data_IF_193591574681
#
_entry.id   IF_193591574681
#
_cell.length_a   1.000
_cell.length_b   1.000
_cell.length_c   1.000
_cell.angle_alpha   90.00
_cell.angle_beta   90.00
_cell.angle_gamma   90.00
#
_symmetry.space_group_name_H-M   'P 1'
#
loop_
_entity.id
_entity.type
_entity.pdbx_description
1 polymer ?
#
# COMPACT_ATOMS: atom_id res chain seq x y z
N UNK A 1 -7.11 -17.15 18.94
CA UNK A 1 -6.00 -17.09 18.90
C UNK A 1 -5.77 -17.70 17.34
N UNK A 2 -4.70 -16.76 16.64
CA UNK A 2 -4.49 -17.20 15.47
C UNK A 2 -4.07 -18.44 15.31
N UNK A 3 -4.55 -19.51 14.84
CA UNK A 3 -3.49 -20.90 14.69
C UNK A 3 -2.62 -20.91 13.32
N UNK A 4 -1.32 -20.53 13.77
CA UNK A 4 -0.24 -20.28 12.49
C UNK A 4 0.22 -21.60 11.37
N UNK A 5 -0.27 -22.36 12.24
CA UNK A 5 -0.04 -23.94 11.63
C UNK A 5 -1.16 -24.16 10.24
N UNK A 6 -2.59 -23.97 11.18
CA UNK A 6 -3.96 -23.87 10.37
C UNK A 6 -3.72 -23.07 9.40
N UNK A 7 -3.82 -21.85 9.29
CA UNK A 7 -3.51 -20.33 8.00
C UNK A 7 -4.96 -20.52 8.41
N UNK A 8 -5.75 -20.60 9.34
CA UNK A 8 -7.18 -20.54 9.35
C UNK A 8 -7.90 -19.19 9.16
N UNK A 9 -7.85 -18.45 8.49
CA UNK A 9 -8.50 -16.34 8.71
C UNK A 9 -9.88 -16.75 8.31
N UNK A 10 -10.55 -15.82 9.28
CA UNK A 10 -11.69 -15.59 8.90
C UNK A 10 -12.41 -14.77 7.35
N UNK A 11 -13.11 -15.42 7.55
CA UNK A 11 -14.03 -15.05 5.71
C UNK A 11 -13.33 -13.50 5.45
N UNK A 12 -13.49 -12.82 6.40
CA UNK A 12 -13.19 -11.18 5.97
C UNK A 12 -11.76 -11.09 5.45
N UNK A 13 -10.88 -11.94 6.15
CA UNK A 13 -9.47 -11.79 5.96
C UNK A 13 -8.78 -11.88 4.66
N UNK A 14 -10.09 -12.79 3.88
CA UNK A 14 -9.56 -12.52 2.14
C UNK A 14 -9.75 -10.91 1.06
N UNK A 15 -9.17 -11.11 -0.05
CA UNK A 15 -9.43 -10.27 -0.57
C UNK A 15 -9.72 -10.76 -1.74
N UNK A 16 -11.00 -10.22 -2.96
CA UNK A 16 -11.06 -11.37 -3.97
C UNK A 16 -10.15 -10.86 -5.18
N UNK A 17 -9.85 -11.62 -6.02
CA UNK A 17 -8.35 -11.07 -6.73
C UNK A 17 -8.47 -9.76 -7.15
N UNK A 18 -7.60 -9.51 -8.31
CA UNK A 18 -7.61 -8.20 -9.05
C UNK A 18 -8.18 -8.07 -10.19
N UNK A 19 -8.47 -6.74 -10.26
CA UNK A 19 -10.17 -6.42 -11.15
C UNK A 19 -11.33 -7.22 -11.13
N UNK A 20 -11.55 -7.48 -9.73
CA UNK A 20 -12.97 -8.05 -9.31
C UNK A 20 -13.24 -7.18 -7.71
N UNK A 21 -13.02 -5.74 -7.64
CA UNK A 21 -13.92 -4.84 -6.82
C UNK A 21 -14.78 -5.02 -7.31
N UNK A 22 -15.95 -6.48 -6.81
CA UNK A 22 -18.09 -6.16 -7.58
C UNK A 22 -18.48 -4.53 -7.49
N UNK A 23 -18.89 -4.27 -8.87
CA UNK A 23 -19.60 -3.20 -8.56
C UNK A 23 -20.74 -2.89 -7.56
N UNK A 24 -20.13 -1.69 -6.53
CA UNK A 24 -21.00 -1.40 -6.34
C UNK A 24 -21.41 -0.11 -6.77
N UNK A 25 -22.72 -0.77 -7.68
CA UNK A 25 -23.26 0.29 -8.97
C UNK A 25 -23.76 1.43 -8.15
N UNK A 26 -23.44 2.40 -8.97
CA UNK A 26 -24.29 4.07 -8.69
C UNK A 26 -25.68 3.77 -8.14
N UNK A 27 -26.53 4.59 -8.12
CA UNK A 27 -27.83 4.50 -7.86
C UNK A 27 -29.11 4.08 -9.52
N UNK A 28 -28.17 4.57 -9.94
CA UNK A 28 -28.78 4.35 -11.52
C UNK A 28 -28.46 2.97 -12.08
N UNK A 29 -27.81 2.05 -11.71
CA UNK A 29 -27.09 0.72 -12.01
C UNK A 29 -26.18 0.92 -13.35
N UNK A 30 -25.24 1.98 -13.34
CA UNK A 30 -23.90 2.08 -13.62
C UNK A 30 -22.55 2.10 -13.18
N UNK A 31 -21.72 1.74 -13.58
CA UNK A 31 -20.18 0.85 -13.31
C UNK A 31 -20.02 1.73 -11.64
N UNK A 32 -18.83 1.64 -10.63
CA UNK A 32 -18.38 2.05 -10.49
C UNK A 32 -17.33 2.32 -10.64
N UNK A 33 -16.64 3.39 -10.79
CA UNK A 33 -15.31 4.71 -11.03
C UNK A 33 -13.98 3.69 -10.80
N UNK A 34 -14.52 4.03 -9.20
CA UNK A 34 -13.38 3.24 -8.13
C UNK A 34 -12.85 1.83 -7.83
N UNK A 35 -14.00 0.85 -8.98
CA UNK A 35 -13.81 -0.34 -9.33
C UNK A 35 -13.56 -0.07 -11.14
N UNK A 36 -12.93 0.94 -11.32
CA UNK A 36 -12.22 0.28 -12.65
C UNK A 36 -11.43 -0.69 -12.87
N UNK A 37 -12.01 -2.00 -13.43
CA UNK A 37 -11.51 -3.41 -13.94
C UNK A 37 -10.60 -2.98 -14.88
N UNK A 38 -9.17 -3.51 -14.35
CA UNK A 38 -8.37 -4.14 -15.76
C UNK A 38 -9.19 -4.61 -16.39
N UNK A 39 -9.56 -4.62 -17.62
CA UNK A 39 -10.52 -5.18 -18.59
C UNK A 39 -9.75 -6.41 -19.05
N UNK A 40 -9.61 -7.93 -18.62
CA UNK A 40 -8.91 -8.82 -18.65
C UNK A 40 -7.43 -8.26 -18.33
N UNK A 41 -6.66 -9.11 -18.37
CA UNK A 41 -4.72 -9.42 -18.27
C UNK A 41 -4.55 -10.65 -18.55
N UNK A 42 -3.21 -10.73 -18.87
CA UNK A 42 -2.45 -11.80 -18.34
C UNK A 42 -1.21 -12.11 -17.60
N UNK A 43 -1.26 -13.92 -17.47
CA UNK A 43 -0.69 -14.54 -16.06
C UNK A 43 0.74 -14.41 -16.27
N UNK A 44 1.63 -14.30 -15.11
CA UNK A 44 3.14 -14.46 -15.30
C UNK A 44 3.69 -15.95 -17.01
N UNK A 45 2.48 -16.62 -16.95
CA UNK A 45 2.71 -17.50 -18.42
C UNK A 45 1.95 -17.46 -19.40
N UNK A 46 1.84 -16.20 -19.28
CA UNK A 46 1.18 -15.67 -21.00
C UNK A 46 -0.35 -16.30 -20.61
N UNK A 47 -0.91 -17.21 -20.17
CA UNK A 47 -2.59 -17.19 -20.23
C UNK A 47 -3.39 -16.21 -19.73
N UNK A 48 -4.29 -15.89 -20.45
CA UNK A 48 -5.27 -14.93 -20.63
C UNK A 48 -6.07 -15.02 -18.79
N UNK A 49 -6.42 -13.86 -18.35
CA UNK A 49 -6.60 -13.74 -17.07
C UNK A 49 -8.59 -13.06 -17.44
N UNK A 50 -9.51 -14.06 -16.79
CA UNK A 50 -10.38 -14.06 -17.19
C UNK A 50 -10.82 -13.92 -15.99
N UNK A 51 -11.19 -12.36 -15.01
CA UNK A 51 -11.52 -12.22 -13.38
C UNK A 51 -12.68 -12.89 -13.48
N UNK A 52 -13.76 -12.94 -13.85
CA UNK A 52 -15.08 -14.31 -13.70
C UNK A 52 -15.05 -15.13 -13.84
N UNK A 53 -14.53 -16.11 -14.25
CA UNK A 53 -14.23 -17.78 -14.87
C UNK A 53 -12.93 -18.14 -14.66
N UNK A 54 -11.79 -17.55 -14.49
CA UNK A 54 -10.85 -18.27 -14.22
C UNK A 54 -10.76 -19.16 -12.80
N UNK A 55 -10.74 -20.04 -12.77
CA UNK A 55 -10.89 -21.39 -11.42
C UNK A 55 -9.70 -20.59 -9.92
N UNK A 56 -8.62 -19.54 -10.23
CA UNK A 56 -8.04 -19.13 -9.14
C UNK A 56 -8.31 -17.54 -9.18
N UNK A 57 -10.21 -17.57 -8.54
CA UNK A 57 -10.32 -16.59 -8.13
C UNK A 57 -9.55 -17.03 -6.33
N UNK A 58 -8.17 -17.07 -6.21
CA UNK A 58 -7.99 -17.98 -4.90
C UNK A 58 -7.82 -16.84 -4.49
N UNK A 59 -8.76 -16.63 -2.79
CA UNK A 59 -9.38 -16.34 -1.82
C UNK A 59 -7.32 -15.48 -0.98
N UNK A 60 -7.30 -14.12 -1.55
CA UNK A 60 -5.69 -13.71 -1.58
C UNK A 60 -5.97 -13.03 -0.02
N UNK A 61 -4.78 -13.52 1.22
CA UNK A 61 -5.01 -12.94 2.14
C UNK A 61 -4.96 -11.24 2.65
N UNK A 62 -5.44 -10.72 2.93
CA UNK A 62 -5.15 -9.13 3.24
C UNK A 62 -3.87 -8.75 4.08
N UNK A 63 -2.57 -8.61 3.56
CA UNK A 63 -1.33 -8.56 4.50
C UNK A 63 -0.70 -7.12 3.80
N UNK A 64 -1.09 -6.77 2.32
CA UNK A 64 0.14 -5.49 1.93
C UNK A 64 0.00 -4.27 2.63
N UNK A 65 -0.93 -3.79 2.64
CA UNK A 65 -1.95 -2.72 3.27
C UNK A 65 -1.81 -2.34 4.60
N UNK A 66 -1.39 -0.72 4.97
CA UNK A 66 -1.87 -0.96 6.54
C UNK A 66 -3.34 -1.27 6.80
N UNK A 67 -4.48 -1.26 6.29
CA UNK A 67 -5.64 -1.32 6.53
C UNK A 67 -6.01 -3.34 6.28
N UNK A 68 -4.86 -3.66 5.83
CA UNK A 68 -5.17 -4.97 5.53
C UNK A 68 -6.93 -5.19 4.47
N UNK A 69 -6.27 -4.31 3.40
CA UNK A 69 -7.51 -4.31 2.39
C UNK A 69 -7.41 -4.82 1.53
N UNK A 70 -6.42 -5.17 0.63
CA UNK A 70 -5.66 -5.62 -0.46
C UNK A 70 -4.86 -6.43 -0.35
N UNK A 71 -4.65 -7.48 -1.39
CA UNK A 71 -4.02 -8.53 -0.72
C UNK A 71 -2.53 -9.05 -2.00
N UNK A 72 -2.16 -7.80 -2.79
CA UNK A 72 -0.89 -8.12 -3.06
C UNK A 72 -0.32 -6.45 -4.26
N UNK A 73 0.54 -6.23 -4.08
CA UNK A 73 1.23 -5.29 -5.24
C UNK A 73 0.79 -4.61 -6.08
N UNK A 74 0.13 -5.98 -6.99
CA UNK A 74 -0.82 -5.61 -8.01
C UNK A 74 -2.14 -4.74 -7.95
N UNK A 75 -2.87 -4.76 -6.87
CA UNK A 75 -3.86 -4.67 -6.29
C UNK A 75 -3.95 -3.78 -5.14
N UNK A 76 -2.86 -3.39 -4.17
CA UNK A 76 -2.33 -2.50 -2.91
C UNK A 76 -1.26 -1.48 -3.68
N UNK A 77 0.10 -1.36 -2.88
CA UNK A 77 0.53 0.00 -3.32
C UNK A 77 1.83 -0.51 -4.13
N UNK A 78 1.38 0.25 -5.30
CA UNK A 78 1.81 0.18 -6.75
C UNK A 78 1.13 0.45 -7.68
N UNK A 79 0.90 -0.70 -8.44
CA UNK A 79 0.05 -0.53 -9.59
C UNK A 79 -1.43 0.24 -9.75
N UNK A 80 -1.95 -0.14 -8.52
CA UNK A 80 -2.86 0.59 -8.50
C UNK A 80 -2.80 1.69 -7.21
N UNK A 81 -1.99 1.54 -6.82
CA UNK A 81 -1.81 3.18 -5.99
C UNK A 81 -1.34 4.43 -6.78
N UNK A 82 -0.71 4.37 -7.79
CA UNK A 82 -0.01 5.27 -8.80
C UNK A 82 -1.32 5.71 -9.31
N UNK A 83 -2.34 5.25 -9.44
CA UNK A 83 -3.85 5.54 -10.28
C UNK A 83 -4.58 6.06 -9.28
N UNK A 84 -4.98 5.65 -7.84
CA UNK A 84 -6.24 5.49 -6.78
C UNK A 84 -5.70 6.51 -5.84
N UNK A 85 -4.27 7.02 -5.81
CA UNK A 85 -3.64 8.53 -4.71
C UNK A 85 -3.29 9.20 -5.82
N UNK A 86 -2.31 9.46 -6.80
CA UNK A 86 -2.31 10.30 -7.42
C UNK A 86 -3.31 10.98 -9.05
N UNK A 87 -4.06 9.73 -9.23
CA UNK A 87 -4.78 10.32 -10.58
C UNK A 87 -4.10 9.94 -11.30
N UNK A 88 -2.89 9.19 -12.10
CA UNK A 88 -1.85 9.46 -12.88
C UNK A 88 -2.97 8.21 -13.92
N UNK A 89 -3.06 9.04 -14.95
CA UNK A 89 -4.25 8.05 -16.20
C UNK A 89 -3.18 7.75 -17.12
N UNK A 90 -3.97 6.41 -17.80
CA UNK A 90 -3.04 5.47 -18.53
C UNK A 90 -4.19 5.45 -19.63
N UNK A 91 -3.16 4.39 -20.88
CA UNK A 91 -4.39 3.77 -21.68
C UNK A 91 -5.64 2.90 -21.10
N UNK A 92 -5.45 2.11 -20.06
CA UNK A 92 -5.48 0.52 -19.46
C UNK A 92 -6.49 1.70 -18.00
N UNK A 93 -6.42 2.65 -17.61
CA UNK A 93 -6.56 4.28 -16.51
C UNK A 93 -7.51 5.22 -17.27
N UNK A 94 -8.26 5.36 -18.07
CA UNK A 94 -8.64 6.25 -18.54
C UNK A 94 -9.69 7.14 -18.03
N UNK A 95 -9.87 6.81 -16.93
CA UNK A 95 -10.70 7.57 -16.30
C UNK A 95 -10.25 7.77 -14.56
N UNK A 96 -10.67 8.92 -13.90
CA UNK A 96 -9.82 9.50 -12.08
C UNK A 96 -10.85 8.74 -11.27
N UNK A 97 -9.55 8.41 -10.37
CA UNK A 97 -10.23 7.87 -8.79
C UNK A 97 -10.84 8.79 -8.37
N UNK A 98 -12.71 9.60 -8.45
CA UNK A 98 -12.69 10.57 -7.26
C UNK A 98 -14.08 10.40 -7.56
N UNK A 99 -14.93 10.88 -6.79
CA UNK A 99 -16.57 10.75 -6.74
C UNK A 99 -17.03 11.88 -7.54
N UNK A 100 -18.44 11.68 -7.99
CA UNK A 100 -19.17 12.92 -8.53
C UNK A 100 -19.63 13.53 -7.27
N UNK A 101 -19.63 13.84 -5.75
CA UNK A 101 -19.70 14.30 -4.91
C UNK A 101 -18.68 15.34 -5.11
N UNK A 102 -17.47 14.84 -5.27
CA UNK A 102 -16.13 16.34 -5.39
C UNK A 102 -16.59 16.71 -6.43
N UNK A 103 -16.86 15.94 -7.53
CA UNK A 103 -16.52 16.79 -8.95
C UNK A 103 -17.80 17.71 -8.79
N UNK A 104 -18.72 17.70 -8.37
CA UNK A 104 -20.04 18.56 -8.37
C UNK A 104 -19.63 19.52 -7.35
N UNK A 105 -19.31 19.25 -6.09
CA UNK A 105 -18.45 20.46 -4.96
C UNK A 105 -17.86 21.51 -5.78
N UNK A 106 -16.82 20.47 -6.59
CA UNK A 106 -15.59 21.54 -7.21
C UNK A 106 -16.30 22.67 -8.34
N UNK A 107 -17.11 21.80 -8.83
CA UNK A 107 -18.31 22.50 -10.00
C UNK A 107 -18.75 23.40 -9.81
N UNK A 108 -19.31 23.84 -8.60
CA UNK A 108 -20.27 24.95 -7.97
C UNK A 108 -19.34 25.49 -6.88
N UNK A 109 -17.98 26.04 -6.99
CA UNK A 109 -17.36 26.54 -6.18
C UNK A 109 -16.73 27.94 -6.27
N UNK A 110 -16.89 28.60 -5.95
CA UNK A 110 -16.74 30.26 -6.85
C UNK A 110 -15.52 30.05 -7.02
N UNK A 111 -14.35 30.45 -5.62
CA UNK A 111 -13.07 30.21 -6.18
C UNK A 111 -12.01 29.57 -7.15
N UNK A 112 -12.64 28.25 -7.26
CA UNK A 112 -12.41 27.43 -8.33
C UNK A 112 -12.60 27.71 -9.92
N UNK A 113 -13.91 28.24 -10.21
CA UNK A 113 -14.82 29.29 -11.32
C UNK A 113 -13.83 30.06 -11.53
N UNK A 114 -13.57 31.25 -10.47
CA UNK A 114 -12.94 32.36 -10.86
C UNK A 114 -11.66 32.33 -11.15
N UNK A 115 -10.67 31.08 -10.50
CA UNK A 115 -9.23 30.75 -11.35
C UNK A 115 -9.39 30.06 -12.41
N UNK A 116 -10.02 29.32 -12.78
CA UNK A 116 -10.25 29.07 -14.15
C UNK A 116 -10.48 30.35 -15.26
N UNK A 117 -11.15 31.47 -14.78
CA UNK A 117 -11.55 32.54 -15.52
C UNK A 117 -10.21 33.63 -15.58
N UNK A 118 -9.47 33.31 -14.98
CA UNK A 118 -8.15 33.99 -15.29
C UNK A 118 -7.14 33.66 -15.93
N UNK A 119 -7.33 31.93 -16.13
CA UNK A 119 -6.70 31.23 -17.33
C UNK A 119 -7.32 30.62 -18.50
N UNK A 120 -7.40 31.32 -19.56
CA UNK A 120 -7.98 30.57 -21.07
C UNK A 120 -7.47 29.75 -21.39
N UNK A 121 -6.09 29.29 -20.96
CA UNK A 121 -5.82 28.15 -21.20
C UNK A 121 -6.12 26.68 -21.00
N UNK A 122 -6.89 27.13 -19.56
CA UNK A 122 -7.55 26.03 -18.91
C UNK A 122 -8.25 24.99 -19.14
N UNK A 123 -8.01 23.44 -19.40
CA UNK A 123 -8.45 22.69 -19.82
C UNK A 123 -10.32 22.62 -19.77
N UNK A 124 -10.41 23.52 -18.04
CA UNK A 124 -11.99 23.14 -17.90
C UNK A 124 -12.21 24.97 -18.15
N UNK A 125 -11.62 25.48 -19.18
CA UNK A 125 -12.01 27.04 -19.36
C UNK A 125 -12.90 26.98 -19.97
N UNK A 126 -13.70 25.86 -21.42
CA UNK A 126 -14.71 26.03 -22.22
C UNK A 126 -15.01 27.23 -22.80
N UNK A 127 -16.01 27.51 -22.53
CA UNK A 127 -16.60 29.09 -23.32
C UNK A 127 -16.20 30.38 -22.22
N UNK A 128 -15.59 30.05 -21.61
CA UNK A 128 -15.08 31.51 -20.25
C UNK A 128 -16.46 31.95 -19.23
N UNK A 129 -17.30 31.25 -19.96
CA UNK A 129 -18.88 31.39 -19.01
C UNK A 129 -18.96 30.77 -17.30
N UNK A 130 -19.60 31.45 -16.52
CA UNK A 130 -19.42 30.42 -15.04
C UNK A 130 -19.76 29.44 -15.10
N UNK A 131 -20.80 29.03 -16.34
CA UNK A 131 -21.89 28.13 -16.70
C UNK A 131 -20.89 27.00 -17.40
N UNK A 132 -20.62 27.35 -18.43
CA UNK A 132 -19.79 26.47 -19.51
C UNK A 132 -18.78 26.00 -18.41
N UNK A 133 -17.56 27.06 -17.70
CA UNK A 133 -16.68 26.46 -16.80
C UNK A 133 -17.45 25.58 -15.49
N UNK A 134 -18.36 25.29 -15.23
CA UNK A 134 -18.76 24.42 -13.90
C UNK A 134 -19.50 23.37 -14.68
N UNK A 135 -19.77 23.68 -15.97
CA UNK A 135 -20.02 22.16 -16.68
C UNK A 135 -18.79 21.45 -16.91
N UNK A 136 -17.73 22.05 -17.67
CA UNK A 136 -16.40 21.50 -17.53
C UNK A 136 -16.01 20.75 -16.79
N UNK A 137 -15.79 21.20 -15.82
CA UNK A 137 -15.50 20.92 -14.46
C UNK A 137 -16.11 20.32 -13.70
N UNK A 138 -17.46 19.74 -13.95
CA UNK A 138 -18.26 18.90 -13.58
C UNK A 138 -18.67 17.35 -14.15
N UNK A 139 -18.14 17.95 -15.60
CA UNK A 139 -18.01 16.51 -16.24
C UNK A 139 -16.05 15.86 -16.14
N UNK A 140 -15.60 17.30 -15.96
CA UNK A 140 -13.71 16.25 -16.56
C UNK A 140 -13.68 15.57 -15.17
N UNK A 141 -13.75 16.33 -14.07
CA UNK A 141 -13.74 15.43 -12.63
C UNK A 141 -14.66 14.32 -12.34
N UNK A 142 -15.68 14.10 -13.55
CA UNK A 142 -16.69 12.81 -13.34
C UNK A 142 -15.84 11.77 -13.21
N UNK A 143 -16.16 10.92 -12.15
CA UNK A 143 -15.16 9.56 -12.16
C UNK A 143 -15.52 8.52 -13.50
N UNK A 144 -16.68 8.72 -14.07
CA UNK A 144 -16.85 8.30 -15.15
C UNK A 144 -16.63 8.68 -16.67
N UNK A 145 -15.96 10.31 -16.51
CA UNK A 145 -15.54 10.57 -17.79
C UNK A 145 -14.00 9.74 -18.11
N UNK A 146 -14.15 9.37 -19.83
CA UNK A 146 -12.94 9.27 -19.94
C UNK A 146 -12.00 10.41 -20.64
N UNK A 147 -10.77 10.17 -19.58
CA UNK A 147 -9.80 11.81 -20.00
C UNK A 147 -9.69 11.52 -21.08
N UNK A 148 -9.20 11.05 -22.03
CA UNK A 148 -8.88 10.28 -23.22
C UNK A 148 -10.08 10.77 -24.75
N UNK A 149 -11.57 10.67 -23.99
CA UNK A 149 -12.35 9.89 -25.44
C UNK A 149 -13.74 11.04 -24.64
N UNK A 150 -13.60 12.79 -24.80
CA UNK A 150 -14.89 13.06 -24.02
C UNK A 150 -14.98 14.50 -24.79
N UNK A 151 -16.01 15.12 -24.84
CA UNK A 151 -16.64 16.05 -25.70
C UNK A 151 -15.78 17.65 -24.97
N UNK A 152 -15.26 17.62 -24.19
CA UNK A 152 -14.62 19.19 -23.52
C UNK A 152 -13.19 19.19 -23.51
N UNK A 153 -12.35 17.98 -23.14
CA UNK A 153 -11.27 18.52 -23.84
C UNK A 153 -10.47 17.31 -23.62
N UNK A 154 -10.20 16.41 -24.70
CA UNK A 154 -9.62 15.24 -24.22
C UNK A 154 -7.97 15.31 -24.21
N UNK A 155 -7.54 14.60 -23.37
CA UNK A 155 -6.33 15.06 -22.43
C UNK A 155 -5.47 13.96 -23.12
N UNK A 156 -4.20 13.78 -22.84
CA UNK A 156 -3.68 12.68 -23.30
C UNK A 156 -3.41 11.90 -21.95
N UNK A 157 -3.07 10.69 -22.10
CA UNK A 157 -2.15 9.87 -21.24
C UNK A 157 -0.86 10.49 -20.73
N UNK A 158 -1.15 10.74 -19.39
CA UNK A 158 -0.29 11.02 -18.54
C UNK A 158 1.19 10.42 -18.05
N UNK A 159 0.68 8.68 -18.17
CA UNK A 159 1.84 7.68 -18.04
C UNK A 159 1.87 6.96 -19.43
N UNK A 160 2.54 6.85 -20.09
CA UNK A 160 2.52 5.44 -21.36
C UNK A 160 2.43 4.36 -20.70
N UNK A 161 2.09 3.36 -21.84
CA UNK A 161 2.23 1.94 -21.27
C UNK A 161 3.60 1.25 -21.03
N UNK A 162 4.69 1.51 -21.75
CA UNK A 162 6.30 1.49 -21.70
C UNK A 162 6.59 1.98 -20.50
N UNK A 163 6.32 3.18 -20.06
CA UNK A 163 6.29 3.90 -19.10
C UNK A 163 6.05 3.21 -17.58
N UNK A 164 4.50 2.67 -18.18
CA UNK A 164 4.46 1.99 -16.85
C UNK A 164 4.85 0.69 -16.70
N UNK A 165 5.21 -0.49 -18.15
CA UNK A 165 5.96 -1.21 -17.97
C UNK A 165 7.80 -1.07 -17.25
N UNK A 166 8.36 0.20 -17.13
CA UNK A 166 9.77 0.35 -16.23
C UNK A 166 9.11 0.52 -15.25
N UNK A 167 8.00 1.35 -14.66
CA UNK A 167 7.73 1.37 -13.61
C UNK A 167 7.75 0.20 -12.91
N UNK A 168 6.79 -0.70 -13.32
CA UNK A 168 6.70 -2.22 -12.89
C UNK A 168 7.67 -3.07 -12.49
N UNK A 169 8.75 -2.57 -13.84
CA UNK A 169 9.99 -3.66 -13.61
C UNK A 169 10.61 -3.31 -12.68
N UNK A 170 11.04 -1.66 -12.50
CA UNK A 170 12.03 -0.83 -11.05
C UNK A 170 10.87 -1.55 -9.85
N UNK A 171 9.89 -1.10 -9.89
CA UNK A 171 8.63 -1.79 -8.10
C UNK A 171 8.97 -3.04 -7.83
N UNK A 172 9.19 -3.76 -9.14
CA UNK A 172 9.62 -5.16 -8.67
C UNK A 172 10.93 -5.43 -8.22
N UNK A 173 11.80 -4.87 -8.61
CA UNK A 173 13.14 -5.35 -9.13
C UNK A 173 13.67 -4.49 -7.76
N UNK A 174 13.24 -4.09 -6.56
CA UNK A 174 13.23 -2.96 -5.05
C UNK A 174 13.52 -4.28 -4.34
N UNK A 175 15.01 -4.39 -4.52
CA UNK A 175 15.56 -5.48 -3.25
C UNK A 175 15.36 -4.44 -2.00
N UNK A 176 15.55 -4.88 -0.89
CA UNK A 176 15.96 -4.71 0.67
C UNK A 176 17.32 -4.25 0.78
N UNK A 177 17.42 -3.18 1.87
CA UNK A 177 19.23 -3.82 2.11
C UNK A 177 19.85 -4.34 2.90
N UNK A 178 20.83 -5.11 2.37
CA UNK A 178 21.09 -6.50 3.49
C UNK A 178 21.66 -5.72 4.69
N UNK A 179 21.60 -6.69 5.36
CA UNK A 179 21.50 -6.80 7.17
C UNK A 179 22.96 -6.89 7.67
N UNK A 180 23.64 -6.20 8.17
CA UNK A 180 24.99 -5.62 8.69
C UNK A 180 25.66 -5.93 9.87
N UNK A 181 26.49 -6.57 9.65
CA UNK A 181 27.17 -6.78 11.21
C UNK A 181 26.80 -7.60 11.80
N UNK A 182 26.41 -9.04 11.52
CA UNK A 182 25.75 -10.02 12.17
C UNK A 182 26.48 -11.12 12.80
N UNK A 183 28.01 -11.01 12.53
CA UNK A 183 28.96 -11.33 13.04
C UNK A 183 29.01 -10.88 14.92
N UNK A 184 28.80 -9.28 14.78
CA UNK A 184 29.08 -8.74 16.25
C UNK A 184 28.30 -9.45 17.32
N UNK A 185 29.17 -9.71 18.18
CA UNK A 185 28.55 -10.19 19.96
C UNK A 185 27.37 -9.73 20.48
N UNK A 186 27.46 -8.25 20.05
CA UNK A 186 26.53 -7.52 20.57
C UNK A 186 25.35 -7.19 20.00
N UNK A 187 25.49 -7.72 18.82
CA UNK A 187 24.46 -7.96 17.91
C UNK A 187 23.49 -8.98 18.20
N UNK A 188 24.42 -10.18 18.49
CA UNK A 188 23.59 -11.74 18.71
C UNK A 188 22.83 -11.81 19.67
N UNK A 189 23.78 -11.04 20.63
CA UNK A 189 22.95 -11.02 22.13
C UNK A 189 21.34 -9.78 22.12
N UNK A 190 21.87 -8.95 20.89
CA UNK A 190 20.59 -7.97 21.23
C UNK A 190 18.99 -9.33 20.31
N UNK A 191 19.92 -9.70 19.18
CA UNK A 191 18.90 -10.83 18.16
C UNK A 191 18.46 -12.14 19.73
N UNK A 192 19.53 -12.63 20.47
CA UNK A 192 19.00 -13.25 21.85
C UNK A 192 17.78 -12.82 22.28
N UNK A 193 17.63 -11.78 23.35
CA UNK A 193 16.61 -10.95 23.99
C UNK A 193 15.50 -10.58 22.81
N UNK A 194 15.85 -10.39 22.03
CA UNK A 194 14.87 -9.91 21.13
C UNK A 194 13.76 -11.01 21.03
N UNK A 195 14.37 -12.46 20.78
CA UNK A 195 13.38 -13.75 20.65
C UNK A 195 12.81 -14.27 22.13
N UNK A 196 13.75 -13.68 23.18
CA UNK A 196 13.57 -14.27 24.48
C UNK A 196 12.36 -13.21 25.19
N UNK A 197 12.28 -11.60 24.54
CA UNK A 197 11.57 -11.09 25.39
C UNK A 197 10.23 -11.26 24.23
N UNK A 198 10.18 -12.38 23.63
CA UNK A 198 9.15 -12.20 23.00
C UNK A 198 8.62 -11.53 21.63
N UNK A 199 9.70 -10.55 21.06
CA UNK A 199 8.94 -9.15 20.50
C UNK A 199 8.90 -9.74 18.99
N UNK A 200 9.93 -11.18 18.77
CA UNK A 200 9.37 -11.82 17.59
C UNK A 200 8.07 -12.57 17.17
N UNK A 201 7.38 -12.49 18.25
CA UNK A 201 5.73 -13.50 18.36
C UNK A 201 5.01 -12.56 17.42
N UNK A 202 5.48 -10.88 17.19
CA UNK A 202 4.77 -9.92 15.99
C UNK A 202 5.71 -9.89 15.18
N UNK A 203 6.88 -9.38 15.30
CA UNK A 203 7.39 -9.31 14.37
C UNK A 203 8.53 -11.08 14.04
N UNK A 204 7.83 -11.57 12.98
CA UNK A 204 8.00 -12.90 12.50
C UNK A 204 9.36 -12.79 12.14
N UNK A 205 10.59 -13.05 12.28
CA UNK A 205 11.98 -13.34 11.78
C UNK A 205 11.81 -13.74 10.47
N UNK A 206 11.30 -14.83 9.62
CA UNK A 206 11.59 -14.87 8.40
C UNK A 206 10.44 -15.48 7.93
N UNK A 207 10.17 -15.39 6.68
CA UNK A 207 8.92 -16.48 5.90
C UNK A 207 9.65 -16.44 4.42
N UNK A 208 9.14 -17.85 3.86
CA UNK A 208 9.07 -18.45 2.23
C UNK A 208 7.94 -17.73 1.71
N UNK A 209 8.22 -17.06 0.65
CA UNK A 209 7.13 -16.99 -0.20
C UNK A 209 7.48 -18.00 -1.26
N UNK A 210 6.04 -17.60 -1.67
CA UNK A 210 5.64 -19.30 -2.68
C UNK A 210 5.62 -19.11 -4.29
N UNK A 211 5.34 -19.25 -4.95
CA UNK A 211 5.14 -19.01 -6.84
C UNK A 211 4.73 -17.41 -6.84
N UNK A 212 5.47 -16.57 -7.35
CA UNK A 212 5.41 -15.30 -8.04
C UNK A 212 4.38 -15.57 -9.86
N UNK A 213 3.28 -15.82 -9.25
CA UNK A 213 1.83 -15.93 -10.05
C UNK A 213 1.54 -14.24 -10.59
N UNK A 214 2.13 -13.39 -10.94
CA UNK A 214 1.53 -12.25 -11.55
C UNK A 214 0.52 -12.39 -12.27
N UNK A 215 -0.24 -10.53 -12.09
CA UNK A 215 -1.58 -10.80 -13.37
C UNK A 215 -0.79 -9.53 -14.13
N UNK A 216 -0.48 -9.43 -15.73
CA UNK A 216 -0.23 -7.66 -15.79
C UNK A 216 -1.48 -7.21 -16.17
N UNK A 217 -1.45 -5.88 -16.96
CA UNK A 217 -2.44 -5.53 -17.71
C UNK A 217 -1.71 -6.05 -19.36
N UNK A 218 -3.43 -6.16 -20.23
CA UNK A 218 -3.16 -7.08 -21.57
C UNK A 218 -2.26 -5.74 -22.59
N UNK A 219 -2.04 -4.80 -22.08
CA UNK A 219 -1.13 -3.86 -22.42
C UNK A 219 0.21 -3.86 -23.03
N UNK A 220 0.46 -5.03 -21.69
CA UNK A 220 1.60 -5.22 -21.51
C UNK A 220 2.23 -6.90 -21.41
N UNK A 221 1.21 -7.48 -22.12
CA UNK A 221 1.30 -9.07 -21.88
C UNK A 221 2.50 -9.54 -22.39
N UNK A 222 2.85 -8.67 -23.75
CA UNK A 222 3.73 -9.21 -24.42
C UNK A 222 5.32 -9.04 -23.54
N UNK A 223 5.60 -7.92 -22.34
CA UNK A 223 6.47 -7.95 -21.81
C UNK A 223 6.96 -8.45 -20.45
N UNK A 224 7.48 -9.42 -20.26
CA UNK A 224 7.74 -10.28 -19.11
C UNK A 224 8.20 -9.30 -17.92
N UNK A 225 7.34 -9.14 -16.53
CA UNK A 225 7.94 -8.61 -15.56
C UNK A 225 8.78 -9.86 -14.64
N UNK A 226 9.65 -9.01 -14.27
CA UNK A 226 11.10 -9.58 -12.83
C UNK A 226 10.24 -10.59 -12.05
N UNK A 227 10.28 -11.43 -11.82
CA UNK A 227 10.14 -13.18 -10.81
C UNK A 227 10.94 -13.33 -10.06
N UNK A 228 10.80 -12.92 -8.76
CA UNK A 228 11.02 -13.94 -7.69
C UNK A 228 10.87 -14.81 -6.65
N UNK A 229 10.12 -16.16 -7.06
CA UNK A 229 9.59 -16.92 -6.70
C UNK A 229 10.57 -17.78 -5.41
N UNK A 230 9.95 -17.99 -4.42
CA UNK A 230 10.71 -19.39 -3.65
C UNK A 230 11.61 -18.42 -2.67
N UNK A 231 11.54 -17.43 -2.53
CA UNK A 231 12.63 -16.45 -1.74
C UNK A 231 12.40 -16.98 -0.32
N UNK A 232 13.96 -17.08 0.62
CA UNK A 232 13.52 -17.57 1.95
C UNK A 232 13.68 -15.50 2.57
N UNK A 233 12.67 -14.84 3.10
CA UNK A 233 13.40 -13.55 3.59
C UNK A 233 13.31 -13.12 4.78
N UNK A 234 13.48 -12.13 5.46
CA UNK A 234 13.89 -12.06 7.16
C UNK A 234 13.36 -10.69 7.01
N UNK A 235 11.60 -10.34 6.72
CA UNK A 235 11.10 -8.67 7.11
C UNK A 235 11.09 -8.41 8.52
N UNK A 236 11.35 -9.45 9.53
CA UNK A 236 10.95 -9.64 10.67
C UNK A 236 9.43 -8.93 11.18
N UNK A 237 8.21 -9.01 10.86
CA UNK A 237 6.96 -9.11 10.51
C UNK A 237 6.49 -10.53 10.52
N UNK A 238 5.27 -10.13 11.14
CA UNK A 238 4.09 -11.20 10.81
C UNK A 238 2.65 -10.46 9.45
N UNK A 239 3.09 -9.19 9.54
CA UNK A 239 2.57 -8.63 7.67
C UNK A 239 0.32 -8.05 8.13
N UNK A 240 0.56 -9.01 9.58
CA UNK A 240 -1.28 -8.35 10.43
C UNK A 240 -0.86 -7.45 11.49
N UNK A 241 -2.32 -7.51 11.70
CA UNK A 241 -3.02 -6.23 12.55
C UNK A 241 -2.91 -6.86 14.24
N UNK A 242 -2.36 -5.83 14.79
CA UNK A 242 -2.17 -6.00 16.47
C UNK A 242 -3.08 -4.79 17.32
N UNK A 243 -3.63 -4.73 18.44
CA UNK A 243 -4.04 -3.89 19.16
C UNK A 243 -2.95 -3.69 20.40
N UNK A 244 -2.45 -1.73 19.95
CA UNK A 244 -1.24 -1.30 20.50
C UNK A 244 -1.98 -0.52 21.62
N UNK A 245 -3.14 0.10 21.43
CA UNK A 245 -3.71 1.13 22.53
C UNK A 245 -2.76 2.12 23.03
N UNK A 246 -2.13 3.29 22.34
CA UNK A 246 -1.70 4.06 22.04
C UNK A 246 -2.79 5.79 22.29
N UNK A 247 -1.62 6.48 22.93
CA UNK A 247 -2.42 7.72 23.18
C UNK A 247 -3.14 8.14 21.77
N UNK A 248 -2.27 8.63 20.28
CA UNK A 248 -2.98 8.43 19.33
C UNK A 248 -3.01 7.77 18.43
N UNK A 249 -3.84 7.06 18.60
CA UNK A 249 -4.61 5.62 17.91
C UNK A 249 -4.82 6.13 16.90
N UNK A 250 -4.91 5.06 15.71
CA UNK A 250 -5.33 4.90 14.43
C UNK A 250 -6.40 3.69 14.20
N UNK A 251 -7.65 3.38 13.72
CA UNK A 251 -7.99 2.65 13.33
C UNK A 251 -8.48 2.07 14.80
N UNK A 252 -9.05 2.40 16.06
CA UNK A 252 -9.66 1.42 17.22
C UNK A 252 -7.96 0.54 17.23
N UNK A 253 -7.32 1.18 17.64
CA UNK A 253 -5.92 0.52 18.16
C UNK A 253 -5.21 -0.14 17.02
N UNK A 254 -6.01 -0.87 16.02
CA UNK A 254 -5.31 -1.73 15.17
C UNK A 254 -3.77 -0.97 14.09
N UNK A 255 -2.64 -1.37 14.87
CA UNK A 255 -1.63 -1.44 13.86
C UNK A 255 -0.64 -2.86 13.12
N UNK A 256 -0.50 -2.33 11.98
CA UNK A 256 -0.26 -3.83 10.98
C UNK A 256 1.13 -3.55 11.61
N UNK A 257 2.26 -4.76 11.98
CA UNK A 257 3.36 -4.61 12.25
C UNK A 257 4.21 -4.52 10.96
N UNK A 258 4.78 -3.24 11.17
CA UNK A 258 5.89 -3.03 10.11
C UNK A 258 7.03 -3.93 9.81
N UNK A 259 7.84 -4.13 8.41
CA UNK A 259 9.07 -4.93 8.62
C UNK A 259 10.19 -4.04 9.00
N UNK A 260 11.39 -4.75 9.90
CA UNK A 260 11.71 -4.08 10.47
C UNK A 260 13.24 -3.88 9.58
N UNK A 261 13.23 -4.67 8.67
CA UNK A 261 14.73 -4.91 7.69
C UNK A 261 14.91 -3.30 7.20
N UNK A 262 16.06 -2.72 7.29
CA UNK A 262 16.59 -1.65 6.48
C UNK A 262 16.52 -0.70 7.71
N UNK A 263 15.63 -0.88 8.67
CA UNK A 263 15.08 0.09 9.72
C UNK A 263 16.15 1.25 9.84
N UNK A 264 17.44 0.72 10.20
CA UNK A 264 18.63 1.17 10.93
C UNK A 264 19.12 2.40 9.99
N UNK A 265 19.04 2.10 8.57
CA UNK A 265 19.39 3.05 7.37
C UNK A 265 18.03 4.33 7.31
N UNK A 266 17.44 4.50 8.04
CA UNK A 266 16.40 5.31 7.68
C UNK A 266 17.02 6.81 7.52
N UNK A 267 17.37 7.31 8.71
CA UNK A 267 18.45 8.73 8.69
C UNK A 267 19.55 8.60 7.68
N UNK A 268 20.04 7.50 7.26
CA UNK A 268 20.92 7.72 6.23
C UNK A 268 20.22 8.21 4.58
N UNK A 269 19.27 7.86 4.29
CA UNK A 269 18.74 6.95 3.53
C UNK A 269 17.43 8.35 2.86
N UNK A 270 16.83 9.10 3.81
CA UNK A 270 15.91 9.84 3.82
C UNK A 270 16.26 11.32 5.23
N UNK A 271 17.52 11.39 5.71
CA UNK A 271 17.32 12.30 6.57
C UNK A 271 16.32 12.34 7.63
N UNK A 272 15.38 11.39 8.19
CA UNK A 272 14.69 11.59 9.47
C UNK A 272 14.67 9.89 10.02
N UNK A 273 14.65 9.74 11.32
CA UNK A 273 14.42 8.26 11.92
C UNK A 273 13.22 8.42 12.93
N UNK A 274 12.39 9.01 12.65
CA UNK A 274 11.12 8.38 13.44
C UNK A 274 10.35 7.71 13.11
N UNK A 275 9.72 6.92 14.16
CA UNK A 275 9.17 5.38 14.21
C UNK A 275 7.79 5.79 14.19
N UNK A 276 6.42 4.90 14.02
CA UNK A 276 5.46 4.54 14.45
C UNK A 276 4.70 5.49 13.09
N UNK A 277 3.27 5.34 13.43
CA UNK A 277 2.35 6.23 11.68
C UNK A 277 2.24 7.51 12.27
N UNK A 278 2.66 8.08 13.12
CA UNK A 278 2.48 9.52 13.50
C UNK A 278 3.59 9.75 14.11
N UNK A 279 5.09 9.31 13.53
CA UNK A 279 6.20 9.75 13.62
C UNK A 279 6.73 9.91 15.05
N UNK A 280 5.72 9.74 16.02
CA UNK A 280 5.74 10.33 17.14
C UNK A 280 7.26 9.70 17.97
N UNK A 281 7.87 8.73 17.80
CA UNK A 281 8.98 7.87 18.25
C UNK A 281 9.95 8.16 17.62
N UNK A 282 11.06 9.06 18.31
CA UNK A 282 12.34 9.95 17.70
C UNK A 282 13.47 8.87 17.28
N UNK A 283 13.41 7.54 17.91
CA UNK A 283 14.30 6.14 17.67
C UNK A 283 13.67 5.15 18.26
N UNK A 284 13.98 3.82 17.81
CA UNK A 284 13.92 2.76 18.24
C UNK A 284 13.31 2.24 19.55
N UNK A 285 14.48 3.20 20.69
CA UNK A 285 14.01 3.19 22.48
C UNK A 285 12.77 3.45 22.59
N UNK A 286 12.21 4.58 22.07
CA UNK A 286 11.03 5.45 22.26
C UNK A 286 10.08 4.41 21.40
N UNK A 287 10.39 3.81 20.38
CA UNK A 287 8.60 3.16 19.83
C UNK A 287 8.84 1.72 20.26
N UNK A 288 9.97 1.49 21.06
CA UNK A 288 9.34 -0.20 22.38
C UNK A 288 8.97 0.45 23.49
N UNK A 289 9.49 1.58 23.72
CA UNK A 289 8.37 1.72 25.03
C UNK A 289 6.66 2.59 24.66
N UNK A 290 6.79 2.61 23.47
CA UNK A 290 5.01 2.87 22.99
C UNK A 290 4.33 2.20 23.26
N UNK A 291 5.18 0.92 22.56
CA UNK A 291 4.60 -0.78 22.69
C UNK A 291 3.96 -0.65 24.26
N UNK A 292 4.41 -0.08 25.12
CA UNK A 292 4.08 -0.71 26.66
C UNK A 292 2.63 0.59 27.02
N UNK A 293 2.41 1.33 26.18
CA UNK A 293 1.65 2.86 27.09
C UNK A 293 0.54 2.17 27.48
N UNK A 294 0.10 1.12 27.27
CA UNK A 294 -1.11 0.44 28.15
C UNK A 294 -0.92 -1.13 28.36
N UNK A 295 -1.34 -1.49 29.29
CA UNK A 295 -1.54 -2.70 29.65
C UNK A 295 -2.15 -3.43 28.87
N UNK A 296 -3.12 -3.33 27.80
CA UNK A 296 -4.11 -3.66 27.05
C UNK A 296 -3.64 -3.75 25.75
N UNK A 297 -2.07 -3.66 25.49
CA UNK A 297 -1.43 -3.50 24.22
C UNK A 297 -0.79 -4.94 23.79
N UNK A 298 -1.32 -5.72 23.02
CA UNK A 298 -0.89 -7.01 22.06
C UNK A 298 0.56 -7.41 22.61
N UNK A 299 1.46 -6.40 22.58
CA UNK A 299 2.81 -6.27 22.64
C UNK A 299 3.56 -5.81 24.33
N UNK A 300 2.04 -5.21 25.17
CA UNK A 300 2.79 -5.02 26.39
C UNK A 300 4.16 -5.85 26.82
N UNK A 301 3.79 -7.20 26.99
CA UNK A 301 4.48 -8.25 27.38
C UNK A 301 5.59 -8.11 27.17
N UNK A 302 5.79 -7.85 25.51
CA UNK A 302 7.75 -7.98 25.14
C UNK A 302 7.97 -7.14 25.20
N UNK A 303 7.09 -5.47 25.47
CA UNK A 303 7.93 -4.33 25.48
C UNK A 303 8.23 -4.08 27.46
N UNK A 304 7.64 -4.48 28.24
CA UNK A 304 7.70 -4.44 29.18
C UNK A 304 8.91 -5.30 30.12
N UNK A 305 9.59 -6.12 29.47
CA UNK A 305 11.20 -6.90 28.98
C UNK A 305 11.79 -6.09 29.06
N UNK A 306 12.22 -5.41 27.79
CA UNK A 306 12.85 -4.47 27.35
C UNK A 306 13.18 -2.97 28.67
N UNK A 307 12.03 -2.20 28.83
CA UNK A 307 11.65 -1.47 29.71
C UNK A 307 12.10 -1.87 31.16
N UNK A 308 12.38 -3.04 31.44
CA UNK A 308 13.13 -3.41 32.56
C UNK A 308 14.41 -4.36 32.45
N UNK A 309 14.90 -4.16 31.23
CA UNK A 309 16.31 -4.83 31.11
C UNK A 309 17.28 -3.51 31.25
N UNK A 310 18.72 -4.08 31.61
CA UNK A 310 19.56 -3.17 32.04
C UNK A 310 19.90 -2.32 30.40
N UNK A 311 20.81 -0.90 30.93
CA UNK A 311 20.80 -0.42 29.45
C UNK A 311 22.32 -1.13 28.49
N UNK A 312 22.73 -2.14 28.88
CA UNK A 312 23.35 -3.15 28.14
C UNK A 312 22.61 -4.15 27.41
N UNK A 313 21.70 -4.72 27.54
CA UNK A 313 20.30 -5.47 27.16
C UNK A 313 19.84 -4.42 26.22
N UNK A 314 19.25 -3.20 26.72
CA UNK A 314 18.59 -2.42 25.46
C UNK A 314 19.12 -1.61 24.46
N UNK A 315 20.80 -1.81 25.08
CA UNK A 315 21.07 -1.44 23.78
C UNK A 315 21.30 -2.19 22.73
N UNK A 316 21.66 -3.18 22.68
CA UNK A 316 22.44 -4.43 22.06
C UNK A 316 20.83 -5.07 21.44
N UNK A 317 19.58 -5.20 22.06
CA UNK A 317 18.56 -4.88 21.19
C UNK A 317 18.24 -4.02 19.75
N UNK A 318 18.62 -2.68 20.38
CA UNK A 318 18.76 -1.29 19.80
C UNK A 318 19.71 -1.41 18.16
N UNK A 319 20.92 -1.94 18.70
CA UNK A 319 21.92 -2.47 17.75
C UNK A 319 21.54 -3.71 16.72
N UNK A 320 20.92 -4.70 17.15
CA UNK A 320 20.36 -5.95 16.48
C UNK A 320 19.53 -4.89 15.58
N UNK A 321 18.60 -4.36 16.16
CA UNK A 321 17.13 -3.61 14.63
C UNK A 321 17.74 -2.52 14.49
N UNK A 322 19.24 -1.87 14.50
CA UNK A 322 19.86 -1.25 13.41
C UNK A 322 20.64 -2.17 12.31
N UNK A 323 20.86 -3.02 13.06
CA UNK A 323 21.53 -3.90 11.87
C UNK A 323 20.52 -4.60 10.93
N UNK A 324 19.90 -5.30 11.03
CA UNK A 324 18.75 -5.75 10.55
C UNK A 324 18.18 -5.17 9.20
#
# INVERSE_FOLDING_TARGET
MWDAEANDFASGAFYTTFGRDAAKKSKDGTKDSRTQNVTGGVHADGTPFDPNTTDLNKKIVKRYTYALTRGSLQDGPGANAIWNITNVTRPDRPLLYTTEAWAQKMSEDTEVIAAIKKDPSSPYYADGTDEGIKNAVRVLLDPYTNQFDNNIHPFTAEQSMDDYYAFMVWHRGLAIPRARNLNDPQVQQGKKLFMEWGCANCHKPSWKTGDDNYITSKYIADKPLPRYQNQTIYPYSDLIQHKLYMKNDIHGSWCRTTPLWGRGLSLLNTGAEDRLHDCRARNEVEAIMWHCYSKKSHAYSSAINFYKASKSDRDAVVKFLRSI
#
